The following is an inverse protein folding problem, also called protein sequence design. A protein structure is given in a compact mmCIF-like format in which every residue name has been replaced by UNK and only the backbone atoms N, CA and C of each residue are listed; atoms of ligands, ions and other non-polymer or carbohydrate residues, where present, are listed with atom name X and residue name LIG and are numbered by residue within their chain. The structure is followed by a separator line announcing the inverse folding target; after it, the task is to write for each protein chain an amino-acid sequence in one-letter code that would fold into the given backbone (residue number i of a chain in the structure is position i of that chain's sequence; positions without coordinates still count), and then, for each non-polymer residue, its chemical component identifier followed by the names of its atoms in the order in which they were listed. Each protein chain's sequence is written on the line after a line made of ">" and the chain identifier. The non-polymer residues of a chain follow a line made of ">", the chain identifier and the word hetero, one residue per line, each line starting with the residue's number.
data_IF_678259362891
#
_entry.id   IF_678259362891
#
_cell.length_a   1.000
_cell.length_b   1.000
_cell.length_c   1.000
_cell.angle_alpha   90.00
_cell.angle_beta   90.00
_cell.angle_gamma   90.00
#
_symmetry.space_group_name_H-M   'P 1'
#
loop_
_entity.id
_entity.type
_entity.pdbx_description
1 polymer ?
#
# COMPACT_ATOMS: atom_id res chain seq x y z
N UNK A 1 15.26 -4.55 -9.29
CA UNK A 1 14.34 -4.51 -8.90
C UNK A 1 13.46 -3.36 -8.70
N UNK A 2 11.80 -3.18 -9.18
CA UNK A 2 11.49 -1.88 -9.46
C UNK A 2 11.28 -1.10 -9.01
N UNK A 3 11.59 0.16 -8.78
CA UNK A 3 11.67 1.02 -7.37
C UNK A 3 10.68 1.57 -7.21
N UNK A 4 9.15 1.39 -7.81
CA UNK A 4 8.19 1.91 -7.84
C UNK A 4 7.32 0.79 -6.79
N UNK A 5 7.87 -0.56 -7.63
CA UNK A 5 6.87 -1.64 -6.56
C UNK A 5 7.56 -2.09 -5.37
N UNK A 6 8.46 -1.38 -5.26
CA UNK A 6 9.39 -1.73 -3.77
C UNK A 6 8.63 -0.39 -2.72
N UNK A 7 8.64 1.00 -3.48
CA UNK A 7 7.89 1.53 -3.14
C UNK A 7 6.59 1.69 -2.36
N UNK A 8 5.49 1.00 -3.02
CA UNK A 8 4.06 1.04 -2.98
C UNK A 8 3.74 -0.63 -2.11
N UNK A 9 4.63 -1.08 -1.78
CA UNK A 9 4.61 -2.47 -0.94
C UNK A 9 5.39 -1.71 0.56
N UNK A 10 6.22 -0.88 0.61
CA UNK A 10 6.40 -0.24 1.74
C UNK A 10 4.96 0.84 2.49
N UNK A 11 4.34 1.64 1.65
CA UNK A 11 3.16 2.15 1.74
C UNK A 11 1.95 1.63 1.99
N UNK A 12 1.50 0.35 1.86
CA UNK A 12 0.83 -0.35 1.94
C UNK A 12 0.95 -1.06 3.13
N UNK A 13 2.29 -1.71 3.36
CA UNK A 13 2.46 -2.42 4.57
C UNK A 13 2.84 -1.35 6.23
N UNK A 14 2.80 -0.51 5.73
CA UNK A 14 2.94 0.75 6.78
C UNK A 14 1.04 0.73 7.37
N UNK A 15 0.39 1.08 5.70
CA UNK A 15 -0.94 1.70 6.06
C UNK A 15 -1.40 0.61 6.65
N UNK A 16 -1.27 -0.63 6.24
CA UNK A 16 -2.13 -1.97 7.20
C UNK A 16 -1.84 -2.02 8.58
N UNK A 17 -0.54 -1.78 8.90
CA UNK A 17 0.06 -1.65 10.58
C UNK A 17 -0.76 -0.73 11.15
N UNK A 18 -0.68 0.42 10.57
CA UNK A 18 -1.74 1.67 10.95
C UNK A 18 -3.26 1.70 11.05
N UNK A 19 -3.91 0.88 9.92
CA UNK A 19 -5.02 0.77 10.08
C UNK A 19 -5.56 -0.59 11.01
N UNK A 20 -4.86 -1.60 11.20
CA UNK A 20 -5.02 -2.34 12.22
C UNK A 20 -4.44 -2.10 13.06
N UNK A 21 -4.23 -1.06 14.00
CA UNK A 21 -3.88 -0.37 14.59
C UNK A 21 -2.84 -1.33 15.35
N UNK A 22 -1.92 -1.92 14.95
CA UNK A 22 -0.94 -2.55 15.03
C UNK A 22 -0.15 -1.49 16.56
N UNK A 23 0.13 -2.28 17.50
CA UNK A 23 0.61 -1.68 18.79
C UNK A 23 2.38 -2.73 19.21
N UNK A 24 2.93 -3.71 18.12
CA UNK A 24 4.09 -3.99 18.30
C UNK A 24 4.85 -3.03 17.99
N UNK A 25 6.46 -2.49 18.68
CA UNK A 25 7.61 -2.33 17.95
C UNK A 25 8.39 -2.92 17.14
N UNK A 26 8.51 -4.60 17.92
CA UNK A 26 8.81 -5.51 16.69
C UNK A 26 8.24 -5.22 15.14
N UNK A 27 6.87 -5.52 15.21
CA UNK A 27 6.55 -5.34 13.60
C UNK A 27 6.75 -4.25 12.87
N UNK A 28 7.06 -3.13 13.62
CA UNK A 28 7.62 -1.69 12.97
C UNK A 28 8.65 -2.02 12.29
N UNK A 29 9.63 -2.71 13.62
CA UNK A 29 11.34 -2.98 13.33
C UNK A 29 11.35 -4.15 12.23
N UNK A 30 10.28 -5.05 11.85
CA UNK A 30 10.44 -5.67 10.77
C UNK A 30 10.02 -5.42 9.51
N UNK A 31 9.01 -4.15 9.65
CA UNK A 31 8.68 -3.40 8.22
C UNK A 31 10.01 -2.67 7.87
N UNK A 32 10.78 -1.74 8.77
CA UNK A 32 11.67 -1.13 8.38
C UNK A 32 13.00 -2.16 7.96
N UNK A 33 12.91 -2.88 8.66
CA UNK A 33 14.06 -4.24 8.13
C UNK A 33 13.63 -5.20 6.32
N UNK A 34 12.17 -4.88 6.22
CA UNK A 34 11.44 -5.51 5.04
C UNK A 34 11.61 -4.34 3.87
N UNK A 35 11.79 -3.18 4.13
CA UNK A 35 11.34 -2.06 3.51
C UNK A 35 12.61 -1.03 3.20
N UNK A 36 13.91 -1.18 2.83
CA UNK A 36 15.00 -0.58 2.74
C UNK A 36 14.65 0.87 2.23
N UNK A 37 13.74 0.68 1.12
CA UNK A 37 13.44 2.23 0.73
C UNK A 37 13.10 3.54 1.07
N UNK A 38 12.42 2.88 2.62
CA UNK A 38 11.82 3.75 3.32
C UNK A 38 13.03 5.05 4.04
N UNK A 39 13.98 4.43 4.21
CA UNK A 39 15.49 5.00 4.46
C UNK A 39 15.88 6.15 3.29
N UNK A 40 16.17 5.14 2.52
CA UNK A 40 16.53 5.73 1.31
C UNK A 40 15.06 7.50 1.24
N UNK A 41 14.11 7.23 1.22
CA UNK A 41 13.19 8.28 1.35
C UNK A 41 13.47 9.06 2.10
N UNK A 42 13.68 8.76 3.32
CA UNK A 42 14.45 9.74 4.34
C UNK A 42 15.41 10.61 4.32
N UNK A 43 16.20 10.29 3.06
CA UNK A 43 17.12 10.85 2.60
C UNK A 43 18.86 10.38 3.13
N UNK A 44 18.71 8.87 3.72
CA UNK A 44 19.55 8.43 3.90
C UNK A 44 20.44 7.27 3.08
N UNK A 45 21.67 7.32 2.76
CA UNK A 45 22.38 6.24 1.43
C UNK A 45 22.29 4.85 1.79
N UNK A 46 23.13 4.96 3.37
CA UNK A 46 23.03 3.88 3.96
C UNK A 46 22.49 3.61 5.07
N UNK A 47 22.29 2.80 5.99
CA UNK A 47 21.81 2.18 7.03
C UNK A 47 21.88 0.89 8.14
N UNK A 48 21.68 0.55 8.65
CA UNK A 48 21.96 -0.96 9.41
C UNK A 48 20.99 -1.01 10.80
N UNK A 49 20.67 -1.92 10.81
CA UNK A 49 19.81 -2.59 11.85
C UNK A 49 20.77 -2.86 13.07
N UNK A 50 20.74 -2.46 14.07
CA UNK A 50 21.48 -3.03 15.29
C UNK A 50 20.33 -3.52 16.58
N UNK A 51 19.28 -4.01 16.09
CA UNK A 51 18.06 -4.80 17.07
C UNK A 51 19.03 -6.15 17.61
N UNK A 52 18.47 -6.42 18.00
CA UNK A 52 19.18 -7.93 19.21
C UNK A 52 19.13 -9.26 17.35
N UNK A 53 18.09 -9.28 17.15
CA UNK A 53 17.79 -10.34 15.77
C UNK A 53 18.91 -10.01 14.62
N UNK A 54 19.70 -8.93 14.55
CA UNK A 54 20.88 -8.18 13.47
C UNK A 54 21.98 -9.30 13.50
N UNK A 55 21.82 -9.40 14.48
CA UNK A 55 24.03 -9.69 14.85
C UNK A 55 24.74 -9.01 15.25
N UNK A 56 24.44 -7.38 14.77
CA UNK A 56 25.25 -6.19 14.98
C UNK A 56 24.98 -5.24 16.01
N UNK A 57 26.10 -5.01 17.33
CA UNK A 57 26.15 -4.64 18.35
C UNK A 57 27.49 -3.82 18.22
N UNK A 58 27.65 -2.66 19.12
CA UNK A 58 28.29 -2.23 19.57
C UNK A 58 28.84 -2.11 20.72
N UNK A 59 30.26 -1.44 20.86
CA UNK A 59 30.93 -2.05 21.92
C UNK A 59 30.50 -1.51 23.49
N UNK A 60 30.62 -2.07 24.68
CA UNK A 60 30.26 -1.98 25.67
C UNK A 60 30.99 -0.31 26.04
N UNK A 61 30.16 0.45 26.81
CA UNK A 61 30.54 1.39 27.02
C UNK A 61 31.04 1.99 28.53
N UNK A 62 32.26 1.53 29.01
CA UNK A 62 32.84 1.78 30.04
C UNK A 62 32.77 2.96 31.21
N UNK A 63 32.40 4.04 30.54
CA UNK A 63 31.90 5.65 31.20
C UNK A 63 30.67 5.52 31.49
N UNK A 64 29.64 5.01 30.48
CA UNK A 64 28.45 5.33 30.67
C UNK A 64 27.93 3.66 31.14
N UNK A 65 28.98 2.78 31.36
CA UNK A 65 28.32 1.30 32.22
C UNK A 65 27.33 0.72 31.14
N UNK A 66 27.28 0.37 29.89
CA UNK A 66 26.07 -0.17 29.27
C UNK A 66 26.58 -0.31 27.44
N UNK A 67 25.82 -1.40 26.99
CA UNK A 67 26.22 -1.62 25.63
C UNK A 67 24.61 -1.12 24.76
N UNK A 68 24.91 0.23 24.25
CA UNK A 68 24.47 1.00 23.20
C UNK A 68 23.62 -0.27 22.10
N UNK A 69 22.22 -0.53 22.27
CA UNK A 69 21.47 -0.97 21.60
C UNK A 69 20.37 -0.08 20.83
N UNK A 70 20.95 0.77 19.55
CA UNK A 70 19.83 1.50 18.99
C UNK A 70 18.81 0.95 18.22
N UNK A 71 18.14 0.92 17.42
CA UNK A 71 17.23 0.50 16.69
C UNK A 71 18.14 0.14 15.75
N UNK A 72 18.16 1.17 14.75
CA UNK A 72 18.99 1.50 13.67
C UNK A 72 20.08 2.30 13.79
N UNK A 73 21.15 2.45 13.04
CA UNK A 73 22.08 3.72 12.51
C UNK A 73 22.17 3.88 11.16
N UNK A 74 21.68 4.95 10.88
CA UNK A 74 21.84 5.58 9.44
C UNK A 74 22.83 6.56 8.88
N UNK A 75 23.49 6.41 7.87
CA UNK A 75 24.70 7.29 7.43
C UNK A 75 24.13 8.07 6.38
N UNK A 76 25.04 9.22 6.08
CA UNK A 76 24.84 10.15 4.83
C UNK A 76 26.20 10.08 4.44
N UNK A 77 26.84 9.55 3.21
CA UNK A 77 27.94 9.65 2.73
C UNK A 77 28.89 10.88 2.75
N UNK A 78 28.06 11.77 1.66
CA UNK A 78 28.48 12.76 1.41
C UNK A 78 28.77 13.80 2.78
N UNK A 79 27.87 14.26 3.42
CA UNK A 79 27.84 14.64 4.80
C UNK A 79 28.75 14.00 5.91
N UNK A 80 29.11 12.77 6.03
CA UNK A 80 29.73 11.99 6.97
C UNK A 80 28.68 12.13 8.08
N UNK A 81 28.00 11.88 8.48
CA UNK A 81 26.65 11.86 9.33
C UNK A 81 26.16 10.73 9.72
N UNK A 82 25.98 10.50 11.04
CA UNK A 82 25.51 9.85 11.58
C UNK A 82 24.12 9.56 12.34
N UNK A 83 22.86 8.97 12.04
CA UNK A 83 21.86 9.48 12.29
C UNK A 83 21.32 8.32 13.57
N UNK A 84 21.46 8.31 14.83
CA UNK A 84 20.65 6.97 15.86
C UNK A 84 18.80 7.26 15.29
N UNK A 85 18.72 6.62 14.51
CA UNK A 85 17.69 6.23 14.22
C UNK A 85 16.73 5.44 15.10
N UNK A 86 15.46 5.94 16.14
CA UNK A 86 14.81 4.89 17.31
C UNK A 86 13.87 4.86 16.93
N UNK A 87 13.05 3.64 17.22
CA UNK A 87 11.20 3.43 16.72
C UNK A 87 10.98 3.24 18.13
N UNK A 88 9.74 3.92 17.97
CA UNK A 88 8.72 3.60 19.16
C UNK A 88 7.24 3.15 18.61
N UNK A 89 6.32 2.74 19.49
CA UNK A 89 5.03 2.27 18.99
C UNK A 89 4.20 3.67 18.76
N UNK A 90 3.48 3.53 18.21
CA UNK A 90 2.51 5.09 17.16
C UNK A 90 1.57 4.98 17.75
N UNK A 91 0.64 3.89 18.47
CA UNK A 91 -0.58 3.80 19.58
C UNK A 91 -0.26 4.17 21.25
N UNK A 92 0.17 5.27 21.36
CA UNK A 92 -0.06 5.79 23.07
C UNK A 92 -1.26 6.37 23.10
N UNK A 93 -1.45 5.23 24.34
CA UNK A 93 -3.07 5.97 24.68
C UNK A 93 -3.32 7.38 24.86
N UNK A 94 -4.29 7.91 23.97
CA UNK A 94 -4.52 9.65 23.99
C UNK A 94 -4.40 9.94 25.24
N UNK A 95 -3.35 10.95 25.42
CA UNK A 95 -3.67 11.81 26.68
C UNK A 95 -4.52 12.55 26.59
N UNK A 96 -5.82 12.26 27.29
CA UNK A 96 -6.89 13.21 27.29
C UNK A 96 -6.48 14.67 27.61
N UNK A 97 -6.55 15.06 26.69
CA UNK A 97 -6.25 16.61 26.61
C UNK A 97 -7.02 17.46 27.26
N UNK A 98 -8.26 17.48 27.94
CA UNK A 98 -9.03 18.01 28.24
C UNK A 98 -8.79 17.87 30.28
N UNK A 99 -8.01 19.31 30.66
CA UNK A 99 -7.73 19.13 31.66
C UNK A 99 -7.26 18.07 33.26
N UNK A 100 -6.28 18.06 33.11
CA UNK A 100 -5.09 17.52 34.40
C UNK A 100 -3.84 17.57 34.19
N UNK A 101 -2.64 18.55 34.42
CA UNK A 101 -1.66 18.83 34.30
C UNK A 101 -0.93 17.34 34.62
N UNK A 102 -1.49 16.35 35.14
CA UNK A 102 -0.76 14.60 34.93
C UNK A 102 -0.66 14.17 33.64
N UNK A 103 -1.72 14.60 32.49
CA UNK A 103 -1.26 13.64 31.57
C UNK A 103 -0.12 14.72 30.68
N UNK A 104 -0.14 15.47 31.09
CA UNK A 104 1.39 16.87 29.74
C UNK A 104 2.18 16.23 30.30
N UNK A 105 2.32 15.95 32.00
CA UNK A 105 3.74 15.51 32.40
C UNK A 105 3.80 14.44 32.11
N UNK A 106 3.82 13.25 31.55
CA UNK A 106 3.31 12.50 31.38
C UNK A 106 3.97 11.86 30.20
N UNK A 107 2.97 12.38 29.26
CA UNK A 107 3.63 13.08 27.61
C UNK A 107 5.14 13.69 27.42
N UNK A 108 5.68 14.15 28.32
CA UNK A 108 7.10 15.21 28.43
C UNK A 108 7.98 14.32 28.63
N UNK A 109 7.55 13.47 29.67
CA UNK A 109 8.51 12.18 30.48
C UNK A 109 9.08 11.38 29.59
N UNK A 110 7.79 10.88 28.94
CA UNK A 110 7.99 9.74 27.82
C UNK A 110 8.73 10.16 26.81
N UNK A 111 8.35 11.35 26.10
CA UNK A 111 9.20 12.11 25.21
C UNK A 111 10.83 11.88 25.92
N UNK A 112 11.00 12.72 26.12
CA UNK A 112 12.44 12.95 27.32
C UNK A 112 13.00 11.99 27.05
N UNK A 113 12.39 10.69 28.30
CA UNK A 113 13.07 9.06 28.06
C UNK A 113 13.42 8.68 27.04
N UNK A 114 12.44 8.65 25.59
CA UNK A 114 13.10 8.34 24.46
C UNK A 114 14.30 8.85 23.88
N UNK A 115 14.05 10.23 24.18
CA UNK A 115 15.28 11.20 23.46
C UNK A 115 16.63 11.01 24.80
N UNK A 116 16.48 10.98 25.95
CA UNK A 116 17.14 10.89 26.50
C UNK A 116 18.26 9.19 26.64
N UNK A 117 17.29 8.13 25.88
CA UNK A 117 18.01 7.05 25.31
C UNK A 117 18.82 6.94 24.00
N UNK A 118 18.01 7.62 23.40
CA UNK A 118 18.70 8.16 21.66
C UNK A 118 19.97 8.90 21.63
N UNK A 119 20.08 10.00 23.03
CA UNK A 119 20.97 10.73 23.50
C UNK A 119 22.22 9.93 23.70
N UNK A 120 21.67 8.54 24.67
CA UNK A 120 22.86 8.23 25.23
C UNK A 120 23.41 7.73 24.45
N UNK A 121 23.05 6.75 23.10
CA UNK A 121 23.32 6.24 22.43
C UNK A 121 24.17 7.00 21.40
N UNK A 122 23.61 8.02 20.95
CA UNK A 122 24.80 9.49 19.98
C UNK A 122 25.95 9.31 21.07
N UNK A 123 26.05 10.07 22.50
CA UNK A 123 27.45 10.15 23.30
C UNK A 123 27.91 9.14 23.00
N UNK A 124 27.58 7.83 23.40
CA UNK A 124 28.54 6.58 23.50
C UNK A 124 29.28 6.52 21.80
N UNK A 125 28.42 6.48 20.77
CA UNK A 125 29.29 6.41 19.61
C UNK A 125 30.35 7.76 19.56
N UNK A 126 30.02 9.03 20.22
CA UNK A 126 30.38 9.70 19.90
C UNK A 126 32.15 10.26 21.00
N UNK A 127 31.85 9.16 21.99
CA UNK A 127 32.62 9.06 23.22
C UNK A 127 33.73 8.02 22.50
N UNK A 128 33.35 7.07 21.92
CA UNK A 128 34.09 5.63 21.74
C UNK A 128 35.08 5.92 20.40
N UNK A 129 35.77 5.14 20.65
CA UNK A 129 36.99 5.46 19.29
C UNK A 129 36.50 4.24 18.50
N UNK A 130 36.35 2.95 19.38
CA UNK A 130 36.26 1.85 18.84
C UNK A 130 34.70 1.70 18.33
N UNK A 131 33.57 2.10 18.91
CA UNK A 131 32.10 2.69 18.31
C UNK A 131 32.30 2.93 17.13
N UNK A 132 32.99 4.08 16.78
CA UNK A 132 33.09 4.92 15.85
C UNK A 132 33.79 4.03 14.77
N UNK A 133 34.04 2.99 15.20
CA UNK A 133 35.71 2.33 14.00
C UNK A 133 34.60 1.40 13.55
N UNK A 134 33.33 0.50 13.95
CA UNK A 134 32.22 -0.28 14.28
C UNK A 134 31.35 0.47 13.22
N UNK A 135 31.21 1.04 13.29
CA UNK A 135 29.84 2.75 12.82
C UNK A 135 30.13 2.69 11.43
N UNK A 136 31.49 3.08 11.43
CA UNK A 136 31.99 3.64 10.01
C UNK A 136 32.46 2.26 9.06
N UNK A 137 32.57 1.45 9.63
CA UNK A 137 32.80 0.21 8.66
C UNK A 137 31.96 -0.78 8.42
N UNK A 138 30.71 -0.13 9.35
CA UNK A 138 28.57 -0.62 8.91
C UNK A 138 28.38 0.21 7.58
N UNK A 139 28.11 1.42 8.22
CA UNK A 139 27.86 2.46 7.34
C UNK A 139 28.74 3.22 5.90
N UNK A 140 29.57 1.88 5.67
CA UNK A 140 30.79 2.46 4.77
C UNK A 140 31.09 4.07 4.69
N UNK A 141 30.86 4.50 5.84
CA UNK A 141 31.52 6.25 6.02
C UNK A 141 33.06 6.28 5.86
N UNK A 142 33.54 6.91 5.47
CA UNK A 142 35.02 7.42 5.73
C UNK A 142 35.64 7.99 6.89
N UNK A 143 34.74 8.97 7.35
CA UNK A 143 34.88 9.71 8.79
C UNK A 143 33.08 9.49 9.47
N UNK A 144 33.10 10.03 10.53
CA UNK A 144 32.13 10.53 11.12
C UNK A 144 32.27 12.46 11.38
N UNK A 145 31.55 13.20 10.75
CA UNK A 145 31.43 15.04 10.78
C UNK A 145 30.30 15.38 12.02
N UNK A 146 29.15 14.88 11.86
CA UNK A 146 28.52 14.84 12.63
C UNK A 146 27.38 14.13 13.44
N UNK A 147 26.15 14.10 14.39
CA UNK A 147 25.35 13.69 15.08
C UNK A 147 23.97 13.56 14.73
N UNK A 148 23.04 13.11 14.40
CA UNK A 148 21.54 12.97 14.44
C UNK A 148 20.84 12.30 15.27
N UNK A 149 19.72 12.96 16.00
CA UNK A 149 18.89 12.03 16.13
C UNK A 149 17.69 11.97 15.15
N UNK A 150 16.62 10.87 15.07
CA UNK A 150 15.27 10.43 14.57
C UNK A 150 14.57 9.74 15.34
N UNK A 151 13.64 9.92 16.05
CA UNK A 151 12.96 9.71 16.81
C UNK A 151 11.75 8.92 15.71
N UNK A 152 11.14 7.88 15.54
CA UNK A 152 9.49 7.46 14.64
C UNK A 152 8.64 7.08 16.08
N UNK A 153 7.80 8.04 16.44
CA UNK A 153 6.46 7.87 17.53
C UNK A 153 5.65 8.78 16.90
N UNK A 154 4.60 8.15 17.51
CA UNK A 154 2.82 8.38 17.41
C UNK A 154 2.20 8.55 16.55
N UNK A 155 1.27 9.17 16.27
CA UNK A 155 0.59 9.91 15.35
C UNK A 155 0.44 11.36 15.64
N UNK A 156 0.21 11.94 14.78
CA UNK A 156 -0.09 13.74 14.74
C UNK A 156 -0.93 14.13 15.71
N UNK A 157 -2.27 13.17 15.29
CA UNK A 157 -3.54 13.52 16.10
C UNK A 157 -3.40 13.16 17.64
N UNK A 158 -2.58 12.25 17.96
CA UNK A 158 -2.43 11.71 19.15
C UNK A 158 -1.34 12.54 19.88
N UNK A 159 -0.28 12.86 19.31
CA UNK A 159 0.66 14.18 19.95
C UNK A 159 0.22 15.46 20.06
N UNK A 160 0.83 16.49 20.84
CA UNK A 160 0.81 17.62 20.77
C UNK A 160 2.46 18.12 20.03
N UNK A 161 2.22 18.09 19.13
CA UNK A 161 3.62 18.08 18.33
C UNK A 161 4.35 19.87 18.32
N UNK A 162 3.54 20.37 19.07
CA UNK A 162 4.06 21.78 19.12
C UNK A 162 4.92 21.43 20.39
N UNK A 163 4.46 21.23 21.90
CA UNK A 163 4.81 20.79 22.63
C UNK A 163 6.01 19.80 22.67
N UNK A 164 6.10 18.52 21.51
CA UNK A 164 7.17 18.05 21.54
C UNK A 164 8.31 18.73 20.81
N UNK A 165 7.86 19.76 20.02
CA UNK A 165 8.99 20.31 19.41
C UNK A 165 9.64 21.29 20.67
N UNK A 166 9.02 21.57 21.47
CA UNK A 166 9.68 22.57 22.73
C UNK A 166 10.82 21.63 23.07
N UNK A 167 9.94 20.13 23.67
CA UNK A 167 11.20 19.58 24.27
C UNK A 167 12.12 19.39 23.58
N UNK A 168 12.29 19.19 22.13
CA UNK A 168 13.27 19.28 21.35
C UNK A 168 14.30 20.78 21.54
N UNK A 169 13.83 21.77 21.66
CA UNK A 169 14.25 23.01 21.37
C UNK A 169 15.42 23.08 22.86
N UNK A 170 15.11 22.79 23.84
CA UNK A 170 16.19 22.76 25.02
C UNK A 170 17.54 21.96 25.04
N UNK A 171 17.41 20.98 24.25
CA UNK A 171 18.52 19.89 23.44
C UNK A 171 19.61 20.58 22.52
N UNK A 172 20.96 21.43 22.49
CA UNK A 172 21.56 21.94 21.28
C UNK A 172 22.60 20.51 20.82
N UNK A 173 22.72 19.41 21.74
CA UNK A 173 24.03 18.68 21.18
C UNK A 173 24.21 17.64 20.21
N UNK A 174 22.73 17.39 19.84
CA UNK A 174 22.55 16.39 18.63
C UNK A 174 20.70 16.77 17.52
N UNK A 175 20.35 18.06 17.70
CA UNK A 175 19.50 18.17 17.05
C UNK A 175 18.50 17.24 16.88
N UNK A 176 17.99 16.15 17.57
CA UNK A 176 16.46 15.96 17.37
C UNK A 176 15.58 15.67 17.17
N UNK A 177 15.15 14.74 15.97
CA UNK A 177 13.91 15.43 15.45
C UNK A 177 12.53 14.17 15.53
N UNK A 178 11.64 14.27 15.66
CA UNK A 178 10.43 13.45 15.53
C UNK A 178 9.74 13.19 14.44
N UNK A 179 9.18 11.99 14.00
CA UNK A 179 8.87 11.62 12.94
C UNK A 179 7.52 11.06 13.30
N UNK A 180 6.22 11.63 12.80
CA UNK A 180 5.06 10.60 13.08
C UNK A 180 5.11 9.30 12.24
N UNK A 181 4.15 8.36 12.34
CA UNK A 181 3.98 7.31 11.61
C UNK A 181 3.42 7.72 10.33
N UNK A 182 1.58 8.52 10.07
CA UNK A 182 1.64 9.01 9.60
C UNK A 182 1.77 9.91 8.80
N UNK A 183 2.40 10.58 9.27
CA UNK A 183 3.44 11.70 8.50
C UNK A 183 4.80 10.70 7.40
N UNK A 184 5.06 10.11 8.39
CA UNK A 184 6.05 8.97 7.32
C UNK A 184 5.78 8.39 5.80
N UNK A 185 4.33 7.76 6.31
CA UNK A 185 3.32 7.55 5.12
C UNK A 185 3.05 8.64 4.22
N UNK A 186 2.93 9.53 4.58
CA UNK A 186 2.46 10.80 3.50
C UNK A 186 3.28 11.00 3.16
N UNK A 187 5.09 10.77 3.67
CA UNK A 187 6.09 11.07 2.64
C UNK A 187 6.56 10.34 1.35
N UNK A 188 6.55 8.72 2.07
CA UNK A 188 6.67 7.85 1.18
C UNK A 188 5.29 7.43 -0.05
N UNK A 189 3.78 7.94 0.28
CA UNK A 189 3.15 8.72 -1.04
C UNK A 189 3.19 9.60 -1.66
N UNK A 190 3.92 10.91 -1.08
CA UNK A 190 4.86 11.87 -2.08
C UNK A 190 5.88 11.58 -3.00
N UNK A 191 6.44 11.04 -2.87
CA UNK A 191 7.54 10.14 -3.01
C UNK A 191 7.12 9.40 -4.59
N UNK A 192 5.97 8.48 -4.18
CA UNK A 192 5.55 7.51 -5.10
C UNK A 192 4.45 8.59 -6.09
N UNK A 193 3.76 9.63 -5.90
CA UNK A 193 3.47 10.54 -6.69
C UNK A 193 3.89 11.27 -7.14
N UNK A 194 5.08 11.90 -7.20
CA UNK A 194 6.55 12.62 -7.89
C UNK A 194 7.11 11.70 -8.97
N UNK A 195 6.97 10.10 -9.04
CA UNK A 195 7.66 9.62 -9.78
C UNK A 195 6.71 9.27 -11.06
N UNK A 196 5.11 9.58 -10.71
CA UNK A 196 4.36 9.08 -11.39
C UNK A 196 3.49 10.05 -12.22
N UNK A 197 3.99 11.33 -11.96
CA UNK A 197 2.74 12.72 -12.44
C UNK A 197 1.90 12.81 -12.36
N UNK A 198 1.28 12.43 -11.36
CA UNK A 198 -0.51 12.55 -11.05
C UNK A 198 -1.36 12.03 -11.79
N UNK A 199 -1.87 10.75 -11.68
CA UNK A 199 -2.63 9.96 -12.25
C UNK A 199 -4.28 9.81 -11.23
N UNK A 200 -4.36 10.31 -10.13
CA UNK A 200 -5.20 10.24 -9.08
C UNK A 200 -6.95 11.44 -9.56
N UNK A 201 -7.56 10.48 -8.92
CA UNK A 201 -9.14 11.35 -9.37
C UNK A 201 -9.35 12.05 -10.70
N UNK A 202 -8.56 11.21 -11.99
CA UNK A 202 -8.92 11.62 -13.25
C UNK A 202 -10.38 11.20 -13.79
N UNK A 203 -10.96 12.10 -14.65
CA UNK A 203 -12.13 11.90 -15.28
C UNK A 203 -12.48 10.63 -15.43
N UNK A 204 -12.68 9.73 -15.48
CA UNK A 204 -12.90 7.93 -15.97
C UNK A 204 -13.77 7.14 -15.40
N UNK A 205 -12.97 5.97 -14.97
CA UNK A 205 -13.43 5.31 -14.82
C UNK A 205 -12.68 4.14 -13.75
N UNK A 206 -13.09 3.16 -12.60
CA UNK A 206 -12.50 2.48 -12.06
C UNK A 206 -13.57 1.21 -11.39
N UNK A 207 -13.02 -0.11 -12.09
CA UNK A 207 -13.66 -1.16 -11.80
C UNK A 207 -12.70 -1.96 -10.90
N UNK A 208 -12.94 -2.40 -9.64
CA UNK A 208 -12.87 -3.39 -9.07
C UNK A 208 -13.67 -4.76 -8.74
N UNK A 209 -12.67 -5.76 -9.07
CA UNK A 209 -13.76 -7.10 -8.46
C UNK A 209 -12.55 -7.70 -7.65
N UNK A 210 -13.31 -8.47 -6.84
CA UNK A 210 -13.12 -9.64 -5.85
C UNK A 210 -13.28 -10.92 -6.27
N UNK A 211 -12.77 -11.60 -6.71
CA UNK A 211 -13.11 -12.69 -7.45
C UNK A 211 -12.03 -13.93 -7.34
N UNK A 212 -12.64 -15.45 -7.16
CA UNK A 212 -11.97 -16.79 -7.49
C UNK A 212 -11.91 -16.97 -8.84
N UNK A 213 -11.42 -17.27 -9.64
CA UNK A 213 -11.17 -17.76 -10.77
C UNK A 213 -10.88 -18.90 -11.11
N UNK A 214 -11.57 -20.08 -11.68
CA UNK A 214 -11.18 -21.47 -11.82
C UNK A 214 -10.35 -22.16 -12.59
N UNK A 215 -9.47 -22.48 -12.15
CA UNK A 215 -8.43 -23.19 -13.37
C UNK A 215 -9.57 -23.44 -14.35
N UNK A 216 -10.87 -24.62 -14.07
CA UNK A 216 -11.83 -25.20 -15.32
C UNK A 216 -12.46 -24.30 -16.38
N UNK A 217 -11.91 -23.74 -17.27
CA UNK A 217 -12.83 -22.53 -17.88
C UNK A 217 -13.73 -23.69 -19.14
N UNK A 218 -14.80 -23.48 -19.40
CA UNK A 218 -15.47 -24.38 -21.23
C UNK A 218 -15.32 -23.50 -21.93
N UNK A 219 -14.49 -22.55 -22.36
CA UNK A 219 -14.25 -21.77 -23.22
C UNK A 219 -12.62 -21.00 -22.95
N UNK A 220 -12.39 -20.93 -24.90
CA UNK A 220 -10.78 -20.59 -24.75
C UNK A 220 -10.65 -19.68 -24.05
N UNK A 221 -12.00 -18.66 -24.37
CA UNK A 221 -12.28 -17.05 -23.85
C UNK A 221 -13.37 -17.65 -23.21
N UNK A 222 -12.89 -16.75 -21.46
CA UNK A 222 -14.38 -16.89 -20.93
C UNK A 222 -14.53 -15.67 -20.03
N UNK A 223 -15.76 -14.82 -20.42
CA UNK A 223 -16.09 -13.89 -19.66
C UNK A 223 -16.29 -13.67 -18.41
N UNK A 224 -15.38 -12.17 -17.36
CA UNK A 224 -16.02 -12.02 -16.01
C UNK A 224 -16.28 -11.19 -16.27
N UNK A 225 -16.41 -9.75 -17.28
CA UNK A 225 -17.45 -8.77 -17.46
C UNK A 225 -17.31 -8.19 -18.77
N UNK A 226 -18.39 -7.73 -19.47
CA UNK A 226 -18.04 -7.08 -20.82
C UNK A 226 -19.57 -6.06 -20.77
N UNK A 227 -19.09 -4.76 -21.27
CA UNK A 227 -19.91 -3.47 -21.11
C UNK A 227 -19.59 -3.05 -22.17
N UNK A 228 -20.47 -2.19 -22.63
CA UNK A 228 -20.42 -1.30 -23.76
C UNK A 228 -21.16 -1.78 -25.02
N UNK A 229 -20.81 -1.32 -26.27
CA UNK A 229 -21.47 -1.89 -27.24
C UNK A 229 -20.58 -3.62 -28.37
N UNK A 230 -21.18 -3.88 -29.07
CA UNK A 230 -20.37 -5.26 -29.51
C UNK A 230 -19.11 -4.93 -29.90
N UNK A 231 -19.43 -4.39 -31.09
CA UNK A 231 -17.98 -3.69 -31.89
C UNK A 231 -17.40 -2.57 -32.08
N UNK A 232 -17.65 -1.44 -30.79
CA UNK A 232 -17.03 -0.30 -29.96
C UNK A 232 -17.45 -0.12 -29.02
N UNK A 233 -16.33 1.27 -28.32
CA UNK A 233 -16.91 1.56 -27.01
C UNK A 233 -17.10 0.75 -25.97
N UNK A 234 -15.93 -0.50 -26.35
CA UNK A 234 -16.19 -1.60 -25.48
C UNK A 234 -15.75 -2.26 -24.80
N UNK A 235 -15.67 -2.35 -23.39
CA UNK A 235 -14.99 -2.65 -22.02
C UNK A 235 -14.68 -4.30 -21.94
N UNK A 236 -14.20 -4.68 -22.21
CA UNK A 236 -14.24 -6.84 -21.75
C UNK A 236 -13.08 -6.93 -20.49
N UNK A 237 -13.92 -7.77 -19.59
CA UNK A 237 -12.83 -8.50 -18.66
C UNK A 237 -12.84 -10.19 -18.79
N UNK A 238 -11.66 -10.74 -19.52
CA UNK A 238 -12.18 -11.97 -19.79
C UNK A 238 -10.39 -13.05 -19.35
N UNK A 239 -10.59 -14.31 -19.39
CA UNK A 239 -9.55 -14.89 -19.51
C UNK A 239 -9.55 -15.22 -20.38
N UNK A 240 -8.10 -15.55 -20.71
CA UNK A 240 -7.49 -16.37 -22.37
C UNK A 240 -5.98 -16.35 -22.13
N UNK A 241 -5.72 -18.08 -22.37
CA UNK A 241 -4.25 -18.30 -21.83
C UNK A 241 -3.57 -17.94 -20.76
N UNK A 242 -4.67 -18.50 -19.79
CA UNK A 242 -3.73 -18.18 -18.11
C UNK A 242 -3.47 -16.40 -17.72
N UNK A 243 -4.03 -15.79 -18.49
CA UNK A 243 -4.23 -14.74 -18.16
C UNK A 243 -5.49 -13.89 -17.97
N UNK A 244 -5.81 -12.67 -17.45
CA UNK A 244 -6.87 -11.86 -17.24
C UNK A 244 -6.44 -11.24 -18.00
N UNK A 245 -7.45 -10.79 -18.84
CA UNK A 245 -7.08 -9.47 -19.96
C UNK A 245 -8.05 -8.93 -19.82
N UNK A 246 -7.84 -7.19 -20.24
CA UNK A 246 -8.28 -6.10 -19.92
C UNK A 246 -8.65 -5.66 -21.32
N UNK A 247 -9.51 -5.50 -22.48
CA UNK A 247 -9.67 -5.11 -23.35
C UNK A 247 -10.94 -3.77 -23.63
N UNK A 248 -9.79 -3.10 -24.33
CA UNK A 248 -10.93 -1.99 -24.34
C UNK A 248 -10.83 -1.52 -26.17
N UNK A 249 -11.92 -1.39 -26.83
CA UNK A 249 -12.58 -0.70 -27.90
C UNK A 249 -13.00 0.23 -28.36
N UNK A 250 -11.99 0.92 -28.87
CA UNK A 250 -12.73 2.63 -28.65
C UNK A 250 -13.64 2.95 -29.94
N UNK A 251 -14.21 3.85 -30.32
CA UNK A 251 -15.28 4.23 -31.22
C UNK A 251 -14.52 4.00 -32.87
N UNK A 252 -13.25 4.19 -32.83
CA UNK A 252 -12.07 4.10 -34.36
C UNK A 252 -12.19 2.78 -34.16
N UNK A 253 -12.85 1.60 -33.47
CA UNK A 253 -12.19 0.13 -33.48
C UNK A 253 -10.99 0.00 -33.11
N UNK A 254 -10.08 0.88 -32.72
CA UNK A 254 -8.37 0.72 -32.03
C UNK A 254 -8.41 -0.45 -30.85
N UNK A 255 -8.04 -1.51 -30.55
CA UNK A 255 -8.15 -2.56 -29.36
C UNK A 255 -6.45 -2.32 -28.70
N UNK A 256 -6.88 -1.94 -27.17
CA UNK A 256 -6.12 -1.40 -26.25
C UNK A 256 -6.23 -2.92 -25.23
N UNK A 257 -5.48 -3.67 -25.02
CA UNK A 257 -5.41 -4.23 -24.44
C UNK A 257 -4.14 -5.06 -23.06
N UNK A 258 -4.66 -5.23 -22.12
CA UNK A 258 -3.86 -5.32 -20.65
C UNK A 258 -3.50 -6.35 -20.63
N UNK A 259 -2.89 -7.61 -19.88
CA UNK A 259 -2.72 -8.45 -19.10
C UNK A 259 -1.97 -8.85 -18.27
N UNK A 260 -2.40 -9.39 -17.59
CA UNK A 260 -1.70 -10.54 -16.37
C UNK A 260 -1.94 -11.71 -15.92
N UNK A 261 -1.07 -12.67 -15.15
CA UNK A 261 -1.00 -13.97 -15.26
C UNK A 261 -2.15 -14.24 -14.22
N UNK A 262 -2.63 -15.50 -14.05
CA UNK A 262 -3.66 -15.67 -12.87
C UNK A 262 -3.12 -16.79 -12.40
N UNK A 263 -3.20 -16.39 -10.83
CA UNK A 263 -3.53 -17.71 -9.98
C UNK A 263 -4.82 -17.86 -9.88
N UNK A 264 -4.95 -19.49 -10.30
CA UNK A 264 -6.23 -20.34 -10.06
C UNK A 264 -6.48 -20.47 -9.02
N UNK A 265 -7.68 -20.19 -8.74
CA UNK A 265 -8.56 -21.28 -7.27
C UNK A 265 -7.88 -20.71 -5.82
N UNK A 266 -7.71 -18.98 -6.06
CA UNK A 266 -7.95 -18.37 -4.76
C UNK A 266 -8.06 -16.81 -4.97
N UNK A 267 -8.15 -16.24 -3.90
CA UNK A 267 -8.59 -14.55 -4.25
C UNK A 267 -7.79 -13.82 -5.11
N UNK A 268 -8.49 -13.12 -5.99
CA UNK A 268 -7.93 -12.40 -6.45
C UNK A 268 -8.62 -10.77 -6.08
N UNK A 269 -7.56 -9.95 -6.32
CA UNK A 269 -7.91 -8.59 -5.86
C UNK A 269 -7.82 -8.23 -7.63
N UNK A 270 -9.02 -7.10 -8.23
CA UNK A 270 -8.85 -7.06 -9.53
C UNK A 270 -8.89 -5.70 -9.84
N UNK A 271 -8.20 -4.73 -10.36
CA UNK A 271 -8.54 -3.22 -10.37
C UNK A 271 -8.30 -3.00 -11.95
N UNK A 272 -8.99 -2.22 -12.25
CA UNK A 272 -8.97 -2.14 -13.81
C UNK A 272 -9.07 -0.22 -13.72
N UNK A 273 -7.96 0.85 -14.17
CA UNK A 273 -8.65 1.68 -14.34
C UNK A 273 -8.24 2.82 -15.70
N UNK A 274 -9.17 3.28 -15.87
CA UNK A 274 -9.03 3.98 -17.04
C UNK A 274 -9.58 5.41 -16.89
N UNK A 275 -9.09 6.45 -17.51
CA UNK A 275 -9.20 7.87 -17.93
C UNK A 275 -8.71 8.24 -19.26
N UNK A 276 -9.26 9.38 -19.75
CA UNK A 276 -9.42 9.60 -21.18
C UNK A 276 -9.71 11.43 -20.78
N UNK A 277 -9.13 12.60 -20.34
CA UNK A 277 -8.98 13.76 -20.68
C UNK A 277 -8.20 14.74 -20.90
N UNK A 278 -7.98 15.76 -20.50
CA UNK A 278 -6.64 16.95 -21.43
C UNK A 278 -5.54 16.38 -20.70
N UNK A 279 -5.45 15.65 -19.80
CA UNK A 279 -4.12 15.31 -19.78
C UNK A 279 -3.60 14.18 -20.64
N UNK A 280 -4.41 13.41 -21.41
CA UNK A 280 -4.33 12.02 -22.44
C UNK A 280 -4.91 11.02 -21.52
N UNK A 281 -4.70 9.66 -22.45
CA UNK A 281 -4.66 8.73 -21.69
C UNK A 281 -4.28 8.27 -20.10
N UNK A 282 -5.36 7.36 -19.93
CA UNK A 282 -4.33 6.66 -18.42
C UNK A 282 -5.17 5.09 -18.50
N UNK A 283 -4.51 3.97 -18.79
CA UNK A 283 -5.01 3.06 -18.22
C UNK A 283 -3.77 2.14 -17.34
N UNK A 284 -4.94 1.06 -16.35
CA UNK A 284 -4.06 0.51 -15.58
C UNK A 284 -4.47 -0.80 -14.67
N UNK A 285 -3.76 -1.79 -14.75
CA UNK A 285 -4.47 -2.90 -14.50
C UNK A 285 -3.53 -3.45 -13.07
N UNK A 286 -3.83 -3.74 -11.66
CA UNK A 286 -3.33 -4.04 -11.12
C UNK A 286 -4.13 -5.26 -10.28
N UNK A 287 -3.73 -6.35 -9.98
CA UNK A 287 -3.69 -8.00 -9.59
C UNK A 287 -2.81 -8.50 -8.29
N UNK A 288 -3.51 -8.21 -7.16
CA UNK A 288 -3.16 -8.45 -5.69
C UNK A 288 -2.32 -7.04 -5.37
N UNK A 289 -2.83 -5.97 -5.77
CA UNK A 289 -2.08 -4.54 -4.97
C UNK A 289 -0.75 -4.50 -6.01
N UNK A 290 -0.46 -5.32 -6.91
CA UNK A 290 1.21 -5.45 -7.84
C UNK A 290 -0.32 -4.47 -9.44
N UNK A 291 0.84 -3.37 -9.39
CA UNK A 291 0.38 -3.16 -11.26
C UNK A 291 0.93 -3.79 -12.29
N UNK A 292 0.19 -4.05 -12.37
CA UNK A 292 0.65 -5.36 -14.22
C UNK A 292 1.21 -4.54 -15.17
N UNK A 293 0.16 -3.43 -15.65
CA UNK A 293 0.54 -2.75 -16.45
C UNK A 293 0.35 -0.93 -16.01
N UNK A 294 0.60 -0.36 -16.82
CA UNK A 294 0.30 1.15 -16.64
C UNK A 294 1.03 1.81 -18.17
N UNK A 295 -0.58 2.57 -18.46
CA UNK A 295 -0.24 3.40 -19.75
C UNK A 295 -0.72 4.76 -19.08
N UNK A 296 0.07 5.66 -19.77
CA UNK A 296 0.24 7.20 -19.45
C UNK A 296 0.74 7.93 -20.71
N UNK A 297 -0.09 8.61 -21.58
CA UNK A 297 0.34 9.31 -22.77
C UNK A 297 0.00 10.47 -23.06
N UNK A 298 -0.14 11.67 -23.61
CA UNK A 298 -0.51 12.32 -24.20
C UNK A 298 -1.88 12.52 -25.08
N UNK A 299 -2.10 11.23 -26.19
CA UNK A 299 -3.12 11.08 -26.83
C UNK A 299 -4.12 10.69 -26.21
N UNK A 300 -5.20 11.35 -26.34
CA UNK A 300 -6.70 11.01 -26.08
C UNK A 300 -7.21 9.55 -26.75
N UNK A 301 -7.87 8.85 -26.14
CA UNK A 301 -8.95 8.02 -27.11
C UNK A 301 -9.92 8.69 -27.05
N UNK A 302 -10.05 8.00 -28.14
CA UNK A 302 -11.51 8.60 -28.72
C UNK A 302 -12.76 7.56 -28.37
N UNK A 303 -12.80 7.25 -26.65
CA UNK A 303 -14.27 6.43 -26.12
C UNK A 303 -15.05 7.14 -24.78
N UNK A 304 -15.93 6.60 -25.91
CA UNK A 304 -17.13 7.20 -25.11
C UNK A 304 -18.26 6.37 -24.45
N UNK A 305 -18.09 5.71 -22.54
CA UNK A 305 -18.48 4.83 -22.76
C UNK A 305 -19.95 4.75 -22.06
N UNK A 306 -21.33 3.92 -22.88
CA UNK A 306 -22.20 4.00 -22.77
C UNK A 306 -22.82 3.07 -22.03
N UNK A 307 -23.68 3.47 -20.70
CA UNK A 307 -24.14 2.33 -19.59
C UNK A 307 -24.65 1.06 -20.29
N UNK A 308 -25.17 1.21 -21.97
CA UNK A 308 -26.42 0.38 -22.11
C UNK A 308 -26.49 -1.75 -22.20
N UNK A 309 -25.22 -1.40 -22.52
CA UNK A 309 -25.28 -2.91 -21.94
C UNK A 309 -23.78 -3.19 -21.02
N UNK A 310 -24.20 -3.86 -20.09
CA UNK A 310 -23.79 -4.45 -19.41
C UNK A 310 -23.97 -5.63 -18.78
N UNK A 311 -22.61 -7.01 -18.79
CA UNK A 311 -23.01 -8.41 -18.74
C UNK A 311 -22.37 -8.82 -17.18
N UNK A 312 -22.25 -9.54 -16.52
CA UNK A 312 -21.43 -10.56 -16.14
C UNK A 312 -21.52 -11.80 -15.85
N UNK A 313 -20.24 -12.44 -16.57
CA UNK A 313 -19.76 -14.11 -16.26
C UNK A 313 -20.02 -14.03 -17.67
N UNK A 314 -20.35 -13.60 -18.91
CA UNK A 314 -20.38 -13.60 -20.28
C UNK A 314 -19.93 -12.70 -21.55
N UNK A 315 -19.92 -12.75 -22.58
CA UNK A 315 -19.85 -11.35 -23.44
C UNK A 315 -20.97 -11.06 -23.45
N UNK A 316 -21.20 -9.61 -24.33
CA UNK A 316 -22.71 -9.02 -24.11
C UNK A 316 -23.34 -9.77 -25.47
N UNK A 317 -22.72 -10.70 -26.35
CA UNK A 317 -23.55 -11.42 -27.00
C UNK A 317 -24.34 -12.56 -26.27
N UNK A 318 -23.95 -12.89 -25.13
CA UNK A 318 -24.37 -14.29 -24.02
C UNK A 318 -24.07 -15.30 -24.82
N UNK A 319 -23.11 -15.19 -25.06
CA UNK A 319 -22.57 -16.62 -25.73
C UNK A 319 -21.19 -17.17 -25.22
N UNK A 320 -19.96 -16.58 -24.48
CA UNK A 320 -18.88 -16.91 -24.38
C UNK A 320 -18.81 -17.02 -22.54
N UNK A 321 -18.87 -18.47 -21.96
CA UNK A 321 -19.00 -18.27 -20.24
C UNK A 321 -17.82 -18.20 -19.29
N UNK A 322 -17.89 -17.49 -18.22
CA UNK A 322 -16.84 -17.45 -17.48
C UNK A 322 -17.31 -18.59 -15.85
N UNK A 323 -16.14 -19.13 -15.40
CA UNK A 323 -16.15 -20.43 -14.22
C UNK A 323 -15.49 -19.48 -13.41
N UNK A 324 -16.25 -18.37 -12.08
CA UNK A 324 -15.81 -18.06 -11.25
C UNK A 324 -16.45 -17.61 -10.15
N UNK A 325 -16.06 -17.08 -8.78
CA UNK A 325 -16.98 -16.86 -7.72
C UNK A 325 -16.95 -15.50 -7.76
N UNK A 326 -17.52 -14.54 -7.36
CA UNK A 326 -17.39 -13.46 -7.21
C UNK A 326 -18.19 -12.65 -6.03
N UNK A 327 -16.57 -12.38 -5.18
CA UNK A 327 -16.79 -11.59 -3.53
C UNK A 327 -17.94 -10.27 -3.94
N UNK A 328 -17.61 -9.56 -4.59
CA UNK A 328 -17.65 -8.34 -4.95
C UNK A 328 -17.28 -7.49 -6.27
N UNK A 329 -18.11 -6.70 -6.70
CA UNK A 329 -17.93 -5.75 -7.72
C UNK A 329 -18.19 -4.85 -7.28
N UNK A 330 -17.59 -3.36 -7.63
CA UNK A 330 -17.78 -2.16 -7.50
C UNK A 330 -17.02 -1.10 -8.59
N UNK A 331 -17.47 -0.27 -8.38
CA UNK A 331 -17.48 0.71 -10.03
C UNK A 331 -17.14 2.26 -8.78
N UNK A 332 -15.90 3.06 -9.76
CA UNK A 332 -16.17 4.46 -9.20
C UNK A 332 -16.31 5.32 -10.82
N UNK A 333 -16.94 6.44 -10.81
CA UNK A 333 -16.77 7.12 -12.29
C UNK A 333 -15.54 8.59 -12.02
N UNK A 334 -14.55 7.70 -11.65
CA UNK A 334 -12.98 8.21 -11.58
C UNK A 334 -11.97 7.28 -11.39
N UNK A 335 -10.73 7.60 -11.66
CA UNK A 335 -9.37 6.76 -11.26
C UNK A 335 -9.51 7.34 -9.59
N UNK A 336 -9.28 5.67 -8.95
CA UNK A 336 -9.00 6.21 -7.43
C UNK A 336 -7.57 6.69 -6.91
N UNK A 337 -8.08 7.67 -5.84
CA UNK A 337 -7.00 8.36 -4.75
C UNK A 337 -6.15 7.01 -4.46
N UNK A 338 -4.70 7.40 -3.86
CA UNK A 338 -4.18 6.27 -3.33
C UNK A 338 -4.62 5.69 -2.00
N UNK A 339 -5.38 6.93 -1.39
CA UNK A 339 -6.24 6.49 -0.31
C UNK A 339 -7.22 5.35 -0.27
N UNK A 340 -8.14 5.77 -1.53
CA UNK A 340 -9.14 4.72 -1.79
C UNK A 340 -8.62 4.04 -2.35
N UNK A 341 -7.47 3.57 -2.84
CA UNK A 341 -6.65 2.32 -3.57
C UNK A 341 -6.09 1.35 -2.46
N UNK A 342 -5.32 2.39 -1.16
CA UNK A 342 -5.18 1.38 -0.06
C UNK A 342 -6.03 0.65 0.85
N UNK A 343 -7.30 1.71 0.77
CA UNK A 343 -8.35 0.93 1.14
C UNK A 343 -9.03 0.04 0.71
N UNK A 344 -9.56 -0.30 -0.49
CA UNK A 344 -10.07 -0.99 -1.07
C UNK A 344 -8.96 -2.33 -1.48
N UNK A 345 -7.96 -2.12 -1.31
CA UNK A 345 -7.04 -3.36 -0.93
C UNK A 345 -7.33 -4.32 0.18
N UNK A 346 -6.86 -3.27 1.10
CA UNK A 346 -7.31 -3.90 2.69
C UNK A 346 -8.82 -4.07 2.87
N UNK A 347 -9.60 -3.63 2.61
CA UNK A 347 -10.79 -4.29 2.57
C UNK A 347 -11.03 -5.41 2.28
N UNK A 348 -10.54 -5.59 0.67
CA UNK A 348 -9.88 -7.10 0.04
C UNK A 348 -9.58 -8.41 0.82
N UNK A 349 -8.45 -7.85 1.60
CA UNK A 349 -7.69 -8.50 2.26
C UNK A 349 -8.78 -9.54 3.80
N UNK A 350 -9.15 -8.08 4.19
CA UNK A 350 -9.97 -8.31 5.37
C UNK A 350 -11.15 -9.15 4.66
N UNK A 351 -11.95 -9.06 3.80
CA UNK A 351 -12.59 -9.72 3.61
C UNK A 351 -13.06 -11.20 2.77
N UNK A 352 -11.43 -11.34 2.53
CA UNK A 352 -11.01 -13.07 2.58
C UNK A 352 -10.64 -13.69 3.26
N UNK A 353 -10.14 -13.36 4.31
CA UNK A 353 -9.45 -13.97 5.51
C UNK A 353 -10.88 -14.61 6.29
N UNK A 354 -11.69 -14.21 6.16
CA UNK A 354 -13.63 -14.76 6.60
C UNK A 354 -14.02 -15.47 5.01
N UNK A 355 -15.38 -16.90 5.71
CA UNK A 355 -16.10 -16.97 4.62
C UNK A 355 -16.45 -16.19 4.29
N UNK A 356 -16.62 -15.56 3.10
CA UNK A 356 -17.03 -14.58 2.31
C UNK A 356 -18.38 -15.13 1.29
N UNK A 357 -20.18 -14.52 1.44
CA UNK A 357 -20.61 -14.68 0.55
C UNK A 357 -20.77 -14.11 -0.53
N UNK A 358 -21.16 -15.12 -1.37
CA UNK A 358 -20.74 -14.31 -3.24
C UNK A 358 -21.45 -14.98 -4.37
N UNK A 359 -21.48 -14.59 -5.60
CA UNK A 359 -22.34 -15.53 -6.13
C UNK A 359 -21.30 -16.00 -7.45
N UNK A 360 -21.73 -17.37 -7.62
CA UNK A 360 -21.29 -18.44 -8.34
C UNK A 360 -21.57 -18.46 -9.71
N UNK A 361 -20.66 -18.61 -10.99
CA UNK A 361 -20.74 -18.45 -12.14
C UNK A 361 -20.17 -19.97 -12.70
N UNK A 362 -21.14 -20.71 -13.35
CA UNK A 362 -20.51 -21.99 -13.36
C UNK A 362 -20.33 -22.75 -15.04
N UNK A 363 -19.93 -21.08 -15.31
CA UNK A 363 -19.52 -21.91 -17.15
C UNK A 363 -20.96 -21.79 -17.59
N UNK A 364 -22.01 -20.91 -17.24
CA UNK A 364 -23.35 -21.23 -18.21
C UNK A 364 -24.25 -19.77 -17.54
N UNK A 365 -24.10 -19.26 -16.47
CA UNK A 365 -24.66 -18.66 -15.56
C UNK A 365 -24.16 -17.25 -16.19
N UNK A 366 -25.07 -16.09 -15.79
CA UNK A 366 -24.47 -14.70 -16.15
C UNK A 366 -25.79 -13.88 -15.70
N UNK A 367 -25.54 -12.69 -15.59
CA UNK A 367 -26.29 -11.36 -14.96
C UNK A 367 -26.34 -10.07 -16.17
N UNK A 368 -27.39 -9.45 -16.33
CA UNK A 368 -27.92 -8.55 -17.32
C UNK A 368 -28.54 -7.54 -16.75
N UNK A 369 -27.68 -6.17 -16.62
CA UNK A 369 -28.24 -4.86 -16.73
C UNK A 369 -29.45 -4.66 -17.23
N UNK A 370 -30.67 -4.81 -16.40
CA UNK A 370 -31.72 -4.47 -17.06
C UNK A 370 -32.38 -2.97 -16.89
N UNK A 371 -33.29 -2.33 -17.63
CA UNK A 371 -33.79 -0.87 -17.77
C UNK A 371 -33.84 -0.31 -16.35
N UNK A 372 -33.89 -0.90 -15.35
CA UNK A 372 -33.44 -0.15 -13.99
C UNK A 372 -32.47 0.21 -13.37
N UNK A 373 -31.68 -0.73 -13.66
CA UNK A 373 -30.25 -0.33 -13.65
C UNK A 373 -29.60 -1.56 -12.68
N UNK A 374 -30.27 -2.42 -12.68
CA UNK A 374 -30.40 -3.71 -11.99
C UNK A 374 -29.75 -4.88 -12.30
N UNK A 375 -28.48 -5.57 -12.22
CA UNK A 375 -28.20 -6.45 -12.53
C UNK A 375 -29.22 -7.79 -12.09
N UNK A 376 -29.65 -8.50 -13.28
CA UNK A 376 -30.83 -9.41 -12.80
C UNK A 376 -30.63 -10.89 -14.12
N UNK A 377 -30.64 -12.04 -14.12
CA UNK A 377 -30.97 -13.10 -14.95
C UNK A 377 -32.54 -13.20 -14.81
N UNK A 378 -33.78 -13.52 -15.69
CA UNK A 378 -35.10 -13.73 -15.63
C UNK A 378 -34.82 -14.96 -16.05
N UNK A 379 -34.39 -15.62 -17.29
CA UNK A 379 -34.41 -17.53 -17.47
C UNK A 379 -32.99 -18.33 -15.77
N UNK A 380 -34.47 -18.89 -15.55
CA UNK A 380 -33.37 -19.54 -13.68
C UNK A 380 -32.36 -20.34 -15.02
N UNK A 381 -32.27 -20.87 -15.79
CA UNK A 381 -31.52 -22.23 -16.51
C UNK A 381 -29.91 -21.60 -16.40
N UNK A 382 -29.71 -19.83 -16.66
CA UNK A 382 -28.57 -19.09 -16.90
C UNK A 382 -28.53 -18.28 -15.43
N UNK A 383 -29.66 -18.38 -14.03
CA UNK A 383 -29.08 -17.77 -12.83
C UNK A 383 -27.88 -18.13 -12.08
N UNK A 384 -26.90 -17.15 -11.82
CA UNK A 384 -26.17 -17.80 -10.90
C UNK A 384 -26.63 -17.80 -9.40
N UNK A 385 -25.88 -18.81 -9.16
CA UNK A 385 -25.84 -19.46 -7.67
C UNK A 385 -25.85 -18.18 -6.88
N UNK A 386 -26.65 -17.33 -5.33
CA UNK A 386 -25.70 -16.93 -4.17
C UNK A 386 -25.18 -18.34 -3.47
N UNK A 387 -24.33 -18.02 -3.30
CA UNK A 387 -23.36 -19.04 -2.24
C UNK A 387 -23.27 -18.27 -0.41
N UNK A 388 -24.17 -18.56 0.22
CA UNK A 388 -23.57 -17.92 1.69
C UNK A 388 -23.04 -19.39 2.05
N UNK A 389 -21.56 -18.72 2.78
CA UNK A 389 -21.28 -19.98 3.74
C UNK A 389 -21.27 -20.23 4.82
N UNK A 390 -22.54 -19.69 5.43
CA UNK A 390 -23.17 -20.25 6.45
C UNK A 390 -24.16 -21.20 6.24
N UNK A 391 -24.54 -21.32 5.08
CA UNK A 391 -25.68 -22.36 4.83
C UNK A 391 -24.45 -23.58 3.87
N UNK A 392 -23.53 -23.89 3.66
CA UNK A 392 -22.78 -24.70 2.72
C UNK A 392 -22.21 -26.21 3.93
N UNK A 393 -22.18 -26.15 5.29
CA UNK A 393 -22.56 -27.37 5.58
C UNK A 393 -23.78 -27.02 6.81
N UNK A 394 -24.63 -27.98 6.06
CA UNK A 394 -25.97 -28.30 6.92
C UNK A 394 -26.39 -29.91 5.87
#
# INVERSE_FOLDING_TARGET
>A
MNKDLDLWNAIYALYELLTDEENSEKKYQTFFESYPVVFKILGFDTFQSYEKSSGKRLPFDNDRNFTPEPDFLCGNIESCTVTVFELKTPFVKPFIVNRTDGNRAKLNATAESYLSQATEYAKSIQGSSEARSVVKSDLSLRTISSYQIIIVYGLTDSNDMARVSDILQDRPSFRPTFLCYDLLLEKLVDSYLNTRKTTENRTGWSIVYHLIVNKEQLFPRSFIADHGSPKKNRLSVFIENGHIVYQCIDNDEMVHILKSPIVYDQPIFLRFEFATDDNGIYLSLNVNNEERYLLVGSVKLNFNMQLTGFVFGTDISCKFFGRFYMLEAYYSAKTMSIEDKLRSYNYFKQKTLGVSAGVRFDGKHYLVRNQNGNMSQSNPKYQPKYVNPINSEM
#
